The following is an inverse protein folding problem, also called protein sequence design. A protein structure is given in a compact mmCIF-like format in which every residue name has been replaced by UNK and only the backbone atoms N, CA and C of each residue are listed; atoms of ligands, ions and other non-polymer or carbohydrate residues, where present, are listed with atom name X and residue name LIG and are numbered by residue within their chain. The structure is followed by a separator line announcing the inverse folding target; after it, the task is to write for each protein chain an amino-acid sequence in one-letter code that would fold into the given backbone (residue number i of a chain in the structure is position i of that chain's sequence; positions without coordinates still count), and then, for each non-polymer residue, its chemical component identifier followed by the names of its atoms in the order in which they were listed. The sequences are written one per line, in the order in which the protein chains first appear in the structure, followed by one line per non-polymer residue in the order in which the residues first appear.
data_IF_642349639503
#
_entry.id   IF_642349639503
#
_cell.length_a   1.000
_cell.length_b   1.000
_cell.length_c   1.000
_cell.angle_alpha   90.00
_cell.angle_beta   90.00
_cell.angle_gamma   90.00
#
_symmetry.space_group_name_H-M   'P 1'
#
loop_
_entity.id
_entity.type
_entity.pdbx_description
1 polymer ?
#
# COMPACT_ATOMS: atom_id res chain seq x y z
N UNK A 1 6.44 -39.06 17.99
CA UNK A 1 5.50 -38.22 18.61
C UNK A 1 6.08 -36.89 18.41
N UNK A 2 5.90 -36.39 17.27
CA UNK A 2 6.36 -34.92 17.42
C UNK A 2 5.83 -33.73 18.13
N UNK A 3 6.31 -32.69 18.68
CA UNK A 3 5.61 -31.55 19.20
C UNK A 3 5.20 -31.72 20.53
N UNK A 4 5.42 -33.05 21.33
CA UNK A 4 4.61 -32.65 22.53
C UNK A 4 5.67 -31.65 23.56
N UNK A 5 6.33 -30.99 23.20
CA UNK A 5 6.87 -29.71 23.97
C UNK A 5 6.55 -28.44 24.26
N UNK A 6 5.25 -28.37 23.28
CA UNK A 6 4.60 -27.18 22.63
C UNK A 6 3.07 -26.82 23.28
N UNK A 7 2.36 -26.20 23.76
CA UNK A 7 0.66 -26.24 23.74
C UNK A 7 0.67 -26.86 22.07
N UNK A 8 -0.62 -27.18 22.22
CA UNK A 8 -1.32 -28.07 21.23
C UNK A 8 -2.44 -26.63 20.72
N UNK A 9 -2.14 -26.22 19.67
CA UNK A 9 -3.19 -24.99 18.65
C UNK A 9 -4.74 -25.53 18.37
N UNK A 10 -5.42 -25.23 18.26
CA UNK A 10 -6.82 -25.68 18.19
C UNK A 10 -7.02 -25.15 16.67
N UNK A 11 -7.02 -26.36 15.81
CA UNK A 11 -7.86 -25.82 14.15
C UNK A 11 -8.61 -26.37 13.66
N UNK A 12 -9.62 -25.64 12.99
CA UNK A 12 -11.04 -25.83 11.85
C UNK A 12 -10.56 -26.89 11.10
N UNK A 13 -11.45 -27.82 10.86
CA UNK A 13 -11.68 -28.70 10.24
C UNK A 13 -11.32 -28.32 8.63
N UNK A 14 -10.76 -27.45 8.18
CA UNK A 14 -9.88 -26.99 7.06
C UNK A 14 -8.66 -26.55 7.62
N UNK A 15 -8.14 -26.69 8.56
CA UNK A 15 -6.96 -26.25 8.75
C UNK A 15 -6.15 -24.96 9.31
N UNK A 16 -7.41 -24.22 9.35
CA UNK A 16 -6.92 -22.81 10.13
C UNK A 16 -6.74 -22.79 11.34
N UNK A 17 -5.92 -21.74 11.70
CA UNK A 17 -5.98 -21.66 13.73
C UNK A 17 -7.23 -21.23 14.04
N UNK A 18 -7.40 -21.47 15.18
CA UNK A 18 -8.96 -20.75 15.53
C UNK A 18 -8.33 -20.42 16.88
N UNK A 19 -9.05 -18.98 16.38
CA UNK A 19 -8.26 -17.34 17.00
C UNK A 19 -9.10 -17.02 18.88
N UNK A 20 -8.22 -16.73 19.39
CA UNK A 20 -8.48 -16.49 20.71
C UNK A 20 -9.59 -14.90 20.28
N UNK A 21 -10.63 -14.76 21.25
CA UNK A 21 -11.12 -13.52 22.11
C UNK A 21 -10.53 -11.91 21.30
N UNK A 22 -10.40 -11.41 20.65
CA UNK A 22 -9.73 -10.34 20.12
C UNK A 22 -8.14 -10.31 19.23
N UNK A 23 -8.01 -11.88 19.18
CA UNK A 23 -6.70 -12.17 18.66
C UNK A 23 -6.52 -11.84 17.22
N UNK A 24 -5.92 -11.37 16.49
CA UNK A 24 -5.42 -10.61 15.40
C UNK A 24 -4.16 -11.42 14.80
N UNK A 25 -4.32 -12.08 13.23
CA UNK A 25 -3.26 -11.92 12.63
C UNK A 25 -2.48 -10.78 11.79
N UNK A 26 -1.24 -11.15 12.38
CA UNK A 26 0.13 -9.93 11.50
C UNK A 26 1.09 -10.40 10.50
N UNK A 27 1.17 -11.17 10.44
CA UNK A 27 1.94 -12.27 9.35
C UNK A 27 2.16 -13.65 9.02
N UNK A 28 1.96 -14.31 8.41
CA UNK A 28 2.17 -15.60 7.71
C UNK A 28 3.03 -16.03 7.06
N UNK A 29 3.98 -17.39 7.07
CA UNK A 29 5.06 -17.48 6.82
C UNK A 29 5.18 -18.66 7.08
N UNK A 30 5.40 -19.43 5.05
CA UNK A 30 5.51 -20.40 4.53
C UNK A 30 6.86 -21.21 5.34
N UNK A 31 7.04 -22.55 4.94
CA UNK A 31 8.21 -23.53 4.88
C UNK A 31 9.05 -23.22 6.34
N UNK A 32 8.72 -22.82 7.70
CA UNK A 32 9.00 -22.32 9.09
C UNK A 32 9.64 -24.20 9.64
N UNK A 33 10.68 -23.99 9.96
CA UNK A 33 11.34 -25.18 10.68
C UNK A 33 11.59 -24.68 12.69
N UNK A 34 10.71 -25.52 13.38
CA UNK A 34 11.25 -24.93 14.74
C UNK A 34 12.01 -26.03 15.21
N UNK A 35 13.39 -25.85 15.44
CA UNK A 35 14.85 -26.43 16.26
C UNK A 35 14.70 -25.61 18.04
N UNK A 36 15.39 -26.37 18.87
CA UNK A 36 15.25 -26.12 20.30
C UNK A 36 16.88 -26.38 20.24
N UNK A 37 17.74 -25.13 20.38
CA UNK A 37 19.12 -25.41 20.42
C UNK A 37 19.59 -26.30 22.32
N UNK A 38 18.73 -26.26 22.99
CA UNK A 38 19.49 -26.22 24.42
C UNK A 38 19.25 -27.67 25.02
N UNK A 39 18.18 -28.60 24.19
CA UNK A 39 17.50 -29.64 24.19
C UNK A 39 17.41 -30.54 23.31
N UNK A 40 18.36 -31.53 22.99
CA UNK A 40 18.59 -32.20 21.46
C UNK A 40 17.58 -33.34 21.76
N UNK A 41 16.83 -33.54 23.24
CA UNK A 41 15.76 -34.69 23.13
C UNK A 41 14.42 -34.09 22.62
N UNK A 42 14.05 -33.05 21.92
CA UNK A 42 13.15 -32.32 21.36
C UNK A 42 13.18 -32.48 20.28
N UNK A 43 12.15 -33.50 19.84
CA UNK A 43 12.34 -33.36 18.15
C UNK A 43 11.44 -32.10 17.05
N UNK A 44 12.60 -31.27 16.74
CA UNK A 44 12.44 -30.72 15.74
C UNK A 44 10.79 -30.36 14.57
N UNK A 45 10.58 -29.44 14.45
CA UNK A 45 9.12 -29.67 13.62
C UNK A 45 9.86 -28.84 12.55
N UNK A 46 9.02 -29.18 11.30
CA UNK A 46 9.47 -28.81 9.82
C UNK A 46 8.91 -28.88 8.81
N UNK A 47 8.86 -27.80 8.11
CA UNK A 47 8.27 -27.62 6.99
C UNK A 47 6.47 -27.24 7.42
N UNK A 48 6.54 -26.30 8.62
CA UNK A 48 5.36 -26.29 8.86
C UNK A 48 4.60 -24.63 8.64
N UNK A 49 3.48 -23.78 8.80
CA UNK A 49 2.94 -22.63 8.26
C UNK A 49 3.07 -22.15 9.69
N UNK A 50 4.06 -20.52 9.70
CA UNK A 50 4.02 -20.43 11.27
C UNK A 50 3.20 -19.00 10.96
N UNK A 51 2.12 -18.77 11.61
CA UNK A 51 1.66 -17.80 11.73
C UNK A 51 1.82 -16.79 13.03
N UNK A 52 2.39 -15.59 12.82
CA UNK A 52 2.44 -14.61 13.88
C UNK A 52 1.04 -13.82 14.29
N UNK A 53 -0.08 -13.95 15.46
CA UNK A 53 -0.80 -13.45 16.04
C UNK A 53 -0.21 -11.96 16.74
N UNK A 54 -1.09 -11.51 17.04
CA UNK A 54 -1.18 -10.54 18.57
C UNK A 54 -0.90 -11.29 20.04
N UNK A 55 -1.37 -12.80 19.95
CA UNK A 55 -1.40 -13.24 21.31
C UNK A 55 -0.05 -14.44 21.13
N UNK A 56 0.54 -14.62 20.13
CA UNK A 56 0.50 -16.42 19.91
C UNK A 56 1.50 -16.47 18.86
N UNK A 57 2.50 -17.00 19.00
CA UNK A 57 3.37 -18.12 17.04
C UNK A 57 2.38 -19.57 17.15
N UNK A 58 1.71 -19.22 16.19
CA UNK A 58 1.30 -21.00 15.62
C UNK A 58 1.64 -21.31 14.58
N UNK A 59 2.14 -22.55 14.68
CA UNK A 59 3.42 -23.38 13.94
C UNK A 59 2.44 -24.55 13.63
N UNK A 60 1.84 -24.71 12.31
CA UNK A 60 0.62 -25.97 11.49
C UNK A 60 1.96 -26.74 10.52
N UNK A 61 1.19 -27.94 10.94
CA UNK A 61 1.47 -28.98 10.07
C UNK A 61 0.76 -29.47 8.82
N UNK A 62 0.78 -28.78 8.08
CA UNK A 62 -0.57 -29.25 6.68
C UNK A 62 -0.21 -30.28 6.65
N UNK A 63 0.39 -31.44 6.73
CA UNK A 63 0.13 -32.77 6.09
C UNK A 63 -0.91 -33.61 7.48
N UNK A 64 -0.76 -33.55 8.58
CA UNK A 64 -1.04 -34.33 9.36
C UNK A 64 -2.07 -33.26 10.55
N UNK A 65 -2.83 -31.94 10.11
CA UNK A 65 -3.59 -30.77 10.40
C UNK A 65 -3.46 -30.98 11.89
N UNK A 66 -2.21 -31.09 12.34
CA UNK A 66 -1.55 -30.60 14.21
C UNK A 66 -1.37 -29.05 13.80
N UNK A 67 -1.58 -28.29 15.32
CA UNK A 67 -1.47 -27.15 14.99
C UNK A 67 -0.14 -27.20 16.83
N UNK A 68 0.54 -26.31 17.15
CA UNK A 68 1.60 -26.16 17.95
C UNK A 68 1.38 -24.72 18.25
N UNK A 69 1.48 -23.78 19.89
CA UNK A 69 1.47 -23.09 19.68
C UNK A 69 2.38 -22.04 20.70
N UNK A 70 3.43 -20.83 20.43
CA UNK A 70 4.11 -20.63 21.45
C UNK A 70 3.65 -19.22 22.28
N UNK A 71 3.19 -19.39 23.17
CA UNK A 71 2.28 -18.47 23.98
C UNK A 71 3.68 -17.09 23.93
N UNK A 72 3.21 -15.70 23.56
CA UNK A 72 3.86 -14.44 23.56
C UNK A 72 4.43 -13.98 24.93
N UNK A 73 2.94 -14.46 25.19
CA UNK A 73 3.63 -14.11 27.16
C UNK A 73 4.54 -14.80 27.77
N UNK A 74 5.33 -16.53 27.47
CA UNK A 74 6.07 -17.02 27.73
C UNK A 74 7.44 -16.40 26.79
N UNK A 75 7.20 -15.24 25.72
CA UNK A 75 8.84 -14.77 25.26
C UNK A 75 9.41 -13.64 25.78
N UNK A 76 10.58 -14.53 26.17
CA UNK A 76 11.84 -13.50 27.08
C UNK A 76 12.40 -12.38 26.24
N UNK A 77 12.78 -12.69 25.54
CA UNK A 77 13.22 -11.99 24.31
C UNK A 77 13.14 -12.82 22.72
N UNK A 78 13.13 -11.84 21.67
CA UNK A 78 13.45 -12.10 20.22
C UNK A 78 14.55 -11.22 19.68
N UNK A 79 15.74 -11.99 19.12
CA UNK A 79 16.82 -11.83 18.63
C UNK A 79 16.99 -11.70 17.24
N UNK A 80 17.67 -10.43 16.85
CA UNK A 80 17.84 -10.27 15.20
C UNK A 80 18.33 -11.51 14.80
N UNK A 81 18.16 -11.52 13.45
CA UNK A 81 18.66 -12.44 12.24
C UNK A 81 20.08 -12.43 12.11
N UNK A 82 21.44 -13.09 12.73
CA UNK A 82 22.47 -12.91 12.57
C UNK A 82 23.09 -12.50 10.87
N UNK A 83 23.42 -11.41 10.62
CA UNK A 83 23.73 -11.01 9.73
C UNK A 83 25.77 -11.54 9.99
N UNK A 84 26.05 -12.60 9.06
CA UNK A 84 27.79 -13.31 9.08
C UNK A 84 27.66 -13.62 7.24
N UNK A 85 28.97 -13.77 7.12
CA UNK A 85 29.17 -14.23 5.24
C UNK A 85 28.78 -15.35 5.47
N UNK A 86 28.79 -15.95 6.65
CA UNK A 86 28.00 -17.35 6.13
C UNK A 86 26.35 -17.67 6.22
N UNK A 87 25.55 -16.50 6.80
CA UNK A 87 24.17 -16.58 6.36
C UNK A 87 23.60 -16.01 4.58
N UNK A 88 24.74 -16.02 3.78
CA UNK A 88 24.11 -16.29 2.43
C UNK A 88 24.49 -17.46 1.86
N UNK A 89 25.01 -18.55 2.78
CA UNK A 89 24.59 -19.89 1.95
C UNK A 89 23.78 -21.17 2.78
N UNK A 90 23.32 -20.26 4.27
CA UNK A 90 21.89 -20.99 4.88
C UNK A 90 20.56 -20.14 4.80
N UNK A 91 19.74 -20.71 5.21
CA UNK A 91 18.51 -20.45 5.71
C UNK A 91 18.56 -19.27 6.52
N UNK A 92 17.95 -18.00 6.56
CA UNK A 92 17.70 -17.38 7.58
C UNK A 92 17.21 -18.09 8.50
N UNK A 93 17.62 -17.74 10.03
CA UNK A 93 17.31 -17.58 11.08
C UNK A 93 17.06 -16.66 12.24
N UNK A 94 15.98 -17.15 12.69
CA UNK A 94 15.24 -16.04 14.13
C UNK A 94 15.44 -16.52 15.30
N UNK A 95 16.26 -15.74 16.15
CA UNK A 95 16.32 -16.14 17.90
C UNK A 95 15.12 -16.31 18.70
N UNK A 96 14.58 -17.24 19.01
CA UNK A 96 13.36 -16.36 20.30
C UNK A 96 14.11 -17.48 21.64
N UNK A 97 14.00 -16.85 23.30
CA UNK A 97 14.34 -17.29 24.23
C UNK A 97 12.75 -16.94 24.74
N UNK A 98 12.50 -18.41 25.38
CA UNK A 98 11.06 -18.51 25.55
C UNK A 98 11.41 -19.53 27.18
N UNK A 99 10.01 -19.11 28.16
CA UNK A 99 10.15 -19.65 29.44
C UNK A 99 9.20 -21.36 28.88
N UNK A 100 10.28 -22.00 30.30
CA UNK A 100 9.96 -23.27 30.24
C UNK A 100 9.64 -23.69 31.68
N UNK A 101 8.95 -25.10 31.38
CA UNK A 101 8.33 -25.25 32.73
C UNK A 101 9.95 -26.29 33.23
N UNK A 102 9.75 -27.13 34.30
CA UNK A 102 10.84 -27.71 34.80
C UNK A 102 10.81 -28.90 34.37
N UNK A 103 10.38 -29.53 33.32
CA UNK A 103 9.76 -30.54 32.12
C UNK A 103 10.50 -30.06 31.11
N UNK A 104 10.60 -28.76 30.46
CA UNK A 104 11.36 -28.91 29.42
C UNK A 104 9.97 -28.19 28.15
N UNK A 105 8.63 -28.29 28.77
CA UNK A 105 7.48 -27.48 28.25
C UNK A 105 7.35 -26.27 27.92
N UNK A 106 6.81 -25.70 26.74
CA UNK A 106 6.90 -24.24 26.87
C UNK A 106 5.59 -23.68 27.74
N UNK A 107 5.49 -22.65 28.79
CA UNK A 107 4.91 -22.24 29.51
C UNK A 107 4.68 -20.29 29.32
N UNK A 108 3.98 -20.30 29.98
CA UNK A 108 3.98 -18.87 30.19
C UNK A 108 4.87 -18.34 31.58
N UNK A 109 4.48 -19.39 32.61
CA UNK A 109 5.24 -19.22 33.60
C UNK A 109 5.88 -20.07 34.13
N UNK A 110 7.53 -20.31 34.30
CA UNK A 110 8.46 -21.44 34.14
C UNK A 110 9.82 -21.05 35.10
N UNK A 111 10.63 -22.09 35.60
CA UNK A 111 11.78 -21.22 35.84
C UNK A 111 13.09 -21.36 35.63
N UNK A 112 12.86 -22.17 33.93
CA UNK A 112 13.97 -21.99 32.87
C UNK A 112 13.54 -21.31 31.84
N UNK A 113 14.44 -20.55 31.27
CA UNK A 113 14.08 -20.52 30.18
C UNK A 113 15.00 -22.04 28.85
N UNK A 114 14.31 -21.71 27.57
CA UNK A 114 14.57 -22.76 26.55
C UNK A 114 15.05 -21.14 24.82
N UNK A 115 15.77 -21.71 24.62
CA UNK A 115 16.20 -21.14 22.91
C UNK A 115 15.38 -21.94 21.65
N UNK A 116 14.54 -21.46 21.33
CA UNK A 116 14.16 -21.36 19.80
C UNK A 116 14.83 -20.99 19.04
N UNK A 117 14.73 -21.72 17.51
CA UNK A 117 15.49 -21.10 16.45
C UNK A 117 14.34 -21.22 15.61
N UNK A 118 13.91 -19.75 14.79
CA UNK A 118 13.06 -19.83 13.67
C UNK A 118 13.44 -20.27 12.09
N UNK A 119 13.19 -21.65 11.58
CA UNK A 119 14.55 -21.60 10.30
C UNK A 119 13.41 -21.03 9.51
N UNK A 120 13.46 -20.08 8.49
CA UNK A 120 12.78 -19.47 7.59
C UNK A 120 13.61 -19.62 6.10
N UNK A 121 12.85 -21.32 5.29
CA UNK A 121 13.11 -22.03 3.90
C UNK A 121 12.92 -21.07 2.92
N UNK A 122 11.76 -20.49 2.95
CA UNK A 122 10.92 -19.71 1.60
C UNK A 122 11.71 -18.53 1.33
N UNK A 123 11.26 -18.20 0.11
CA UNK A 123 11.78 -16.66 -0.12
C UNK A 123 11.06 -15.49 0.91
N UNK A 124 11.17 -15.55 2.10
CA UNK A 124 10.73 -14.66 3.38
C UNK A 124 11.57 -13.88 3.44
N UNK A 125 11.20 -12.28 3.93
CA UNK A 125 12.03 -11.18 4.35
C UNK A 125 12.15 -11.19 6.37
N UNK A 126 13.14 -11.74 6.42
CA UNK A 126 13.67 -11.94 8.16
C UNK A 126 13.81 -10.90 8.64
N UNK A 127 14.60 -10.10 8.30
CA UNK A 127 14.00 -8.66 8.56
C UNK A 127 12.87 -7.96 9.09
N UNK A 128 12.12 -8.15 8.52
CA UNK A 128 10.83 -7.36 8.65
C UNK A 128 9.85 -8.57 9.25
N UNK A 129 10.23 -9.70 9.25
CA UNK A 129 9.08 -10.89 10.24
C UNK A 129 9.97 -10.24 11.77
N UNK A 130 11.15 -10.15 11.68
CA UNK A 130 11.83 -10.25 13.15
C UNK A 130 11.29 -8.73 13.57
N UNK A 131 11.23 -7.52 12.91
CA UNK A 131 10.24 -5.85 13.20
C UNK A 131 8.60 -6.67 13.27
N UNK A 132 7.85 -7.40 13.13
CA UNK A 132 6.72 -7.10 13.05
C UNK A 132 6.65 -8.23 14.46
N UNK A 133 7.20 -8.97 14.39
CA UNK A 133 7.18 -10.03 15.72
C UNK A 133 7.76 -9.32 17.16
N UNK A 134 8.86 -8.00 17.12
CA UNK A 134 9.11 -7.35 18.31
C UNK A 134 8.37 -6.20 18.20
N UNK A 135 7.55 -5.78 17.62
CA UNK A 135 6.38 -4.77 17.61
C UNK A 135 5.13 -5.32 18.42
N UNK A 136 4.88 -6.42 18.13
CA UNK A 136 3.63 -7.60 18.52
C UNK A 136 4.33 -7.84 20.52
N UNK A 137 5.39 -7.87 20.41
CA UNK A 137 5.99 -8.60 21.24
C UNK A 137 6.02 -7.36 22.85
N UNK A 138 6.15 -6.30 22.07
CA UNK A 138 5.97 -4.76 22.51
C UNK A 138 5.04 -4.66 23.21
N UNK A 139 4.21 -4.58 22.08
CA UNK A 139 2.54 -4.27 22.39
C UNK A 139 1.93 -4.88 23.61
N UNK A 140 2.88 -6.52 23.74
CA UNK A 140 2.01 -7.05 24.77
C UNK A 140 0.01 -6.85 24.67
N UNK A 141 -0.59 -6.50 23.56
CA UNK A 141 -1.57 -6.80 23.47
C UNK A 141 -2.74 -7.98 23.90
N UNK A 142 -1.83 -9.01 24.60
CA UNK A 142 -2.46 -10.48 25.40
C UNK A 142 -2.58 -9.84 26.96
N UNK A 143 -2.27 -9.02 27.42
CA UNK A 143 -2.31 -8.29 28.62
C UNK A 143 -3.71 -7.57 28.94
N UNK A 144 -3.99 -7.16 28.03
CA UNK A 144 -5.28 -5.96 28.09
C UNK A 144 -6.14 -6.99 28.02
N UNK A 145 -6.05 -8.02 27.83
CA UNK A 145 -7.88 -9.10 27.75
C UNK A 145 -7.87 -9.56 29.02
N UNK A 146 -6.37 -9.80 29.61
CA UNK A 146 -6.50 -10.45 31.42
C UNK A 146 -6.92 -9.57 32.19
N UNK A 147 -6.84 -8.60 31.96
CA UNK A 147 -7.38 -7.50 32.55
C UNK A 147 -9.24 -6.91 32.39
N UNK A 148 -9.60 -7.50 31.13
CA UNK A 148 -10.93 -7.71 31.18
C UNK A 148 -11.50 -9.08 31.79
N UNK A 149 -10.94 -9.63 31.82
CA UNK A 149 -11.27 -11.25 32.44
C UNK A 149 -11.21 -11.15 33.91
N UNK A 150 -10.20 -10.93 34.15
CA UNK A 150 -10.49 -10.47 35.87
C UNK A 150 -10.98 -9.53 36.50
N UNK A 151 -11.54 -8.36 36.21
CA UNK A 151 -12.73 -7.72 36.09
C UNK A 151 -13.69 -8.35 35.80
N UNK A 152 -14.03 -9.16 35.30
CA UNK A 152 -15.38 -9.81 34.85
C UNK A 152 -15.23 -11.12 36.10
N UNK A 153 -14.26 -11.56 36.70
CA UNK A 153 -14.36 -12.77 37.42
C UNK A 153 -14.58 -12.02 39.25
N UNK A 154 -13.99 -10.83 39.55
CA UNK A 154 -14.06 -10.27 40.63
C UNK A 154 -15.70 -10.41 40.83
N UNK A 155 -16.39 -9.95 39.88
CA UNK A 155 -18.02 -9.41 39.77
C UNK A 155 -18.79 -10.73 40.04
N UNK A 156 -18.47 -12.04 40.07
CA UNK A 156 -18.91 -13.42 39.82
C UNK A 156 -19.15 -13.99 41.19
N UNK A 157 -18.75 -13.19 42.37
CA UNK A 157 -18.04 -13.96 43.57
C UNK A 157 -18.41 -12.68 45.05
N UNK A 158 -19.81 -12.10 45.34
CA UNK A 158 -19.83 -11.43 46.24
C UNK A 158 -21.03 -12.49 46.92
N UNK A 159 -21.11 -12.89 48.23
CA UNK A 159 -21.83 -13.85 48.11
C UNK A 159 -21.42 -14.85 49.51
N UNK A 160 -20.92 -14.45 50.75
CA UNK A 160 -20.80 -15.59 51.73
C UNK A 160 -19.59 -14.74 52.86
N UNK A 161 -19.98 -14.86 54.13
CA UNK A 161 -19.28 -14.18 55.02
C UNK A 161 -18.23 -15.19 55.76
N UNK A 162 -16.89 -15.13 56.47
CA UNK A 162 -16.22 -15.79 56.95
C UNK A 162 -14.90 -15.27 57.39
N UNK A 163 -14.85 -15.04 58.92
CA UNK A 163 -13.88 -14.73 59.96
C UNK A 163 -12.27 -15.87 59.14
N UNK A 164 -11.15 -15.79 59.19
CA UNK A 164 -9.88 -16.58 60.02
C UNK A 164 -8.42 -15.98 59.65
N UNK A 165 -7.99 -15.72 60.86
CA UNK A 165 -6.51 -15.62 61.63
C UNK A 165 -5.63 -16.08 60.92
N UNK A 166 -4.34 -15.75 60.02
CA UNK A 166 -3.27 -16.83 60.21
C UNK A 166 -1.45 -16.56 59.22
N UNK A 167 -0.95 -15.76 59.59
CA UNK A 167 0.69 -15.61 59.77
C UNK A 167 1.33 -16.45 58.67
N UNK A 168 2.54 -15.84 58.51
CA UNK A 168 4.35 -15.42 58.25
C UNK A 168 4.27 -16.41 56.84
N UNK A 169 5.52 -14.80 56.29
CA UNK A 169 6.49 -14.83 56.15
C UNK A 169 7.14 -15.48 54.35
N UNK A 170 7.31 -14.21 54.06
CA UNK A 170 8.90 -13.91 53.36
C UNK A 170 8.82 -12.47 52.30
N UNK A 171 9.94 -12.06 52.34
CA UNK A 171 10.41 -10.91 51.63
C UNK A 171 10.43 -10.48 50.55
N UNK A 172 9.19 -9.12 50.85
CA UNK A 172 9.15 -8.33 49.78
C UNK A 172 10.26 -7.31 49.66
N UNK A 173 10.81 -6.87 48.41
CA UNK A 173 11.62 -5.68 48.32
C UNK A 173 10.18 -4.90 47.78
N UNK A 174 10.05 -3.59 48.84
CA UNK A 174 9.25 -2.85 48.92
C UNK A 174 9.56 -2.03 47.27
N UNK A 175 8.30 -2.16 46.59
CA UNK A 175 8.56 -0.83 45.23
C UNK A 175 8.31 0.78 46.00
N UNK A 176 8.72 1.48 45.56
CA UNK A 176 8.60 2.57 45.71
C UNK A 176 7.04 3.24 44.52
N UNK A 177 6.00 3.21 45.63
CA UNK A 177 4.57 3.41 45.23
C UNK A 177 4.59 4.59 45.92
N UNK A 178 4.57 5.68 45.35
CA UNK A 178 3.84 6.72 45.42
C UNK A 178 4.12 7.88 44.23
N UNK A 179 3.13 9.33 44.15
CA UNK A 179 2.89 9.55 43.30
C UNK A 179 4.58 10.43 42.50
N UNK A 180 5.54 10.47 43.61
CA UNK A 180 6.43 10.74 43.36
C UNK A 180 7.40 9.65 42.55
N UNK A 181 6.86 8.89 42.35
CA UNK A 181 7.41 7.55 41.59
C UNK A 181 6.98 7.21 40.36
N UNK A 182 5.99 7.61 39.96
CA UNK A 182 5.03 7.81 39.03
C UNK A 182 5.68 9.07 38.09
N UNK A 183 6.05 10.61 38.64
CA UNK A 183 6.76 11.48 37.85
C UNK A 183 8.26 11.30 37.72
N UNK A 184 8.47 10.33 38.77
CA UNK A 184 10.29 10.09 38.30
C UNK A 184 10.25 9.00 37.31
N UNK A 185 9.59 8.24 37.46
CA UNK A 185 9.04 7.18 35.76
C UNK A 185 9.24 7.77 34.55
N UNK A 186 7.75 9.19 34.89
CA UNK A 186 7.65 10.18 33.85
C UNK A 186 8.90 10.64 33.20
N UNK A 187 9.07 11.85 34.28
CA UNK A 187 10.40 12.31 33.64
C UNK A 187 11.72 11.63 33.02
N UNK A 188 12.01 10.21 33.66
CA UNK A 188 12.81 9.48 33.40
C UNK A 188 12.26 9.32 31.76
N UNK A 189 11.14 8.92 31.38
CA UNK A 189 11.05 8.50 29.83
C UNK A 189 11.05 9.93 29.28
N UNK A 190 10.23 11.39 29.59
CA UNK A 190 10.80 12.43 29.04
C UNK A 190 12.57 12.89 28.45
N UNK A 191 13.26 12.70 29.61
CA UNK A 191 14.38 11.99 29.30
C UNK A 191 15.36 11.46 28.63
N UNK A 192 14.66 10.21 28.64
CA UNK A 192 15.31 9.29 27.39
C UNK A 192 14.78 9.40 26.31
N UNK A 193 13.58 9.73 26.16
CA UNK A 193 13.19 10.27 24.33
C UNK A 193 13.53 11.31 24.31
N UNK A 194 14.23 12.51 25.05
CA UNK A 194 14.76 13.59 24.55
C UNK A 194 16.04 13.10 24.36
N UNK A 195 16.89 12.48 24.99
CA UNK A 195 17.97 12.14 24.56
C UNK A 195 18.44 11.54 23.39
N UNK A 196 17.22 10.61 22.68
CA UNK A 196 16.54 9.26 22.06
C UNK A 196 16.60 10.94 20.49
N UNK A 197 15.88 11.75 21.06
CA UNK A 197 15.38 12.19 19.81
C UNK A 197 16.79 13.42 18.82
N UNK A 198 17.69 13.95 20.62
CA UNK A 198 19.19 14.24 20.35
C UNK A 198 19.95 13.79 19.62
N UNK A 199 20.03 12.62 20.11
CA UNK A 199 21.13 11.34 19.29
C UNK A 199 20.31 11.61 17.93
N UNK A 200 18.85 11.03 17.60
CA UNK A 200 18.48 11.36 16.51
C UNK A 200 18.65 12.41 15.21
N UNK A 201 18.80 13.47 15.75
CA UNK A 201 18.93 14.55 15.40
C UNK A 201 20.34 15.35 15.17
N UNK A 202 21.34 14.29 16.26
CA UNK A 202 22.49 14.78 15.88
C UNK A 202 23.21 13.48 14.59
N UNK A 203 22.34 12.14 14.53
CA UNK A 203 22.80 11.45 13.43
C UNK A 203 22.40 11.66 12.06
N UNK A 204 21.15 12.62 12.44
CA UNK A 204 20.34 13.04 11.23
C UNK A 204 21.48 14.40 10.71
N UNK A 205 21.82 15.08 11.45
CA UNK A 205 22.65 16.12 10.83
C UNK A 205 24.66 15.58 10.17
N UNK A 206 24.39 15.01 11.10
CA UNK A 206 25.97 13.69 10.52
C UNK A 206 25.68 13.53 9.54
N UNK A 207 24.43 12.74 8.82
CA UNK A 207 23.76 11.95 7.87
C UNK A 207 23.91 13.40 6.50
N UNK A 208 23.36 14.44 6.88
CA UNK A 208 22.98 15.37 6.23
C UNK A 208 24.67 16.39 5.67
N UNK A 209 25.79 16.11 6.64
CA UNK A 209 27.07 16.70 6.58
C UNK A 209 27.41 16.11 5.41
N UNK A 210 27.19 14.55 5.19
CA UNK A 210 28.00 13.47 4.63
C UNK A 210 27.11 13.40 3.10
N UNK A 211 25.39 13.41 2.98
CA UNK A 211 24.88 13.89 1.85
C UNK A 211 25.42 15.27 1.15
N UNK A 212 26.13 16.39 1.97
CA UNK A 212 26.25 17.87 1.84
C UNK A 212 27.57 17.54 1.22
N UNK A 213 28.50 16.88 1.32
CA UNK A 213 29.64 16.54 0.62
C UNK A 213 29.70 15.84 -0.45
N UNK A 214 28.39 14.81 -0.69
CA UNK A 214 28.20 14.32 -1.80
C UNK A 214 27.80 14.69 -2.87
N UNK A 215 26.51 15.74 -2.58
CA UNK A 215 26.10 16.42 -3.41
C UNK A 215 27.17 17.46 -3.90
N UNK A 216 28.27 18.21 -2.85
CA UNK A 216 29.41 18.88 -3.45
C UNK A 216 30.30 17.96 -4.39
N UNK A 217 30.84 17.24 -3.71
CA UNK A 217 31.50 15.99 -4.90
C UNK A 217 31.01 15.91 -6.17
N UNK A 218 29.93 15.64 -6.35
CA UNK A 218 28.63 15.64 -7.24
C UNK A 218 28.73 16.73 -8.26
N UNK A 219 28.32 17.85 -7.68
CA UNK A 219 28.46 19.41 -8.24
C UNK A 219 29.93 19.78 -8.74
N UNK A 220 30.95 19.43 -8.08
CA UNK A 220 32.17 19.59 -8.53
C UNK A 220 32.73 18.47 -9.91
N UNK A 221 32.00 17.30 -9.97
CA UNK A 221 32.31 16.33 -10.78
C UNK A 221 31.94 16.87 -12.36
N UNK A 222 30.51 17.28 -12.04
CA UNK A 222 29.34 18.47 -13.00
C UNK A 222 30.21 19.27 -13.79
N UNK A 223 30.87 20.09 -12.50
CA UNK A 223 31.39 20.82 -13.00
C UNK A 223 32.96 20.38 -14.29
N UNK A 224 33.59 19.14 -13.79
CA UNK A 224 34.71 19.30 -14.68
C UNK A 224 33.93 18.74 -16.26
N UNK A 225 32.49 17.83 -16.03
CA UNK A 225 32.58 17.45 -17.43
C UNK A 225 31.51 18.14 -18.31
N UNK A 226 31.56 19.58 -17.65
CA UNK A 226 30.29 20.72 -18.40
C UNK A 226 31.82 21.41 -19.02
N UNK A 227 33.08 21.69 -18.34
CA UNK A 227 34.20 22.26 -18.57
C UNK A 227 34.76 21.45 -20.02
N UNK A 228 35.01 20.52 -19.57
CA UNK A 228 35.08 19.82 -20.82
C UNK A 228 35.49 19.58 -22.06
N UNK A 229 33.99 20.85 -22.33
CA UNK A 229 33.19 20.75 -23.77
C UNK A 229 34.17 21.97 -24.42
N UNK A 230 34.99 23.04 -24.09
CA UNK A 230 35.50 24.26 -24.51
C UNK A 230 37.16 24.03 -24.81
N UNK A 231 37.94 23.05 -24.73
CA UNK A 231 39.46 23.17 -25.08
C UNK A 231 39.83 21.83 -25.80
N UNK A 232 39.78 22.16 -27.33
CA UNK A 232 40.72 21.69 -28.29
C UNK A 232 41.18 20.44 -28.17
N UNK A 233 40.58 19.47 -29.14
CA UNK A 233 41.11 18.72 -29.79
C UNK A 233 42.51 18.08 -29.77
N UNK A 234 43.03 17.21 -29.02
CA UNK A 234 44.19 16.40 -29.89
C UNK A 234 44.39 15.20 -29.45
N UNK A 235 44.79 14.17 -30.03
CA UNK A 235 45.32 13.06 -29.23
C UNK A 235 44.90 12.00 -28.21
N UNK A 236 44.04 10.99 -28.78
CA UNK A 236 44.07 9.61 -28.61
C UNK A 236 44.04 9.19 -27.39
N UNK A 237 42.41 8.85 -27.09
CA UNK A 237 42.24 7.79 -25.70
C UNK A 237 40.79 7.64 -25.43
N UNK A 238 40.14 6.00 -26.38
CA UNK A 238 39.30 5.94 -26.50
C UNK A 238 38.49 5.31 -25.30
N UNK A 239 39.04 5.26 -24.20
CA UNK A 239 38.31 4.79 -23.01
C UNK A 239 37.56 5.79 -22.15
N UNK A 240 37.40 7.17 -22.43
CA UNK A 240 36.90 8.00 -21.87
C UNK A 240 35.08 8.16 -21.79
N UNK A 241 34.98 7.21 -22.93
CA UNK A 241 33.79 7.65 -22.97
C UNK A 241 32.79 6.66 -22.53
N UNK A 242 33.01 5.39 -22.16
CA UNK A 242 32.28 4.53 -21.30
C UNK A 242 31.65 5.10 -19.47
N UNK A 243 32.74 5.84 -19.18
CA UNK A 243 32.98 6.50 -18.23
C UNK A 243 31.38 7.53 -18.01
N UNK A 244 31.11 8.32 -19.30
CA UNK A 244 30.14 9.44 -18.87
C UNK A 244 28.94 8.51 -18.81
N UNK A 245 28.25 7.32 -19.19
CA UNK A 245 27.14 6.59 -19.19
C UNK A 245 27.07 5.65 -17.75
N UNK A 246 28.12 5.01 -17.12
CA UNK A 246 28.24 4.55 -15.76
C UNK A 246 28.76 5.90 -14.60
N UNK A 247 28.69 7.04 -14.76
CA UNK A 247 28.63 7.78 -14.07
C UNK A 247 27.28 8.50 -14.16
N UNK A 248 26.33 8.52 -15.60
CA UNK A 248 24.72 8.75 -15.39
C UNK A 248 24.21 7.77 -14.52
N UNK A 249 24.43 6.46 -14.88
CA UNK A 249 23.72 5.95 -14.60
C UNK A 249 23.79 5.78 -12.36
N UNK A 250 25.10 5.98 -12.10
CA UNK A 250 25.65 6.16 -10.63
C UNK A 250 24.81 7.35 -10.13
N UNK A 251 24.78 8.46 -10.93
CA UNK A 251 24.19 9.97 -10.49
C UNK A 251 22.58 9.56 -10.05
N UNK A 252 21.40 8.67 -11.10
CA UNK A 252 20.65 7.95 -10.88
C UNK A 252 20.05 7.35 -9.98
N UNK A 253 21.52 6.37 -9.66
CA UNK A 253 21.04 5.30 -8.14
C UNK A 253 21.29 6.32 -7.12
N UNK A 254 22.03 7.41 -7.04
CA UNK A 254 22.25 8.26 -5.51
C UNK A 254 20.98 9.02 -5.82
N UNK A 255 20.15 9.20 -5.82
CA UNK A 255 18.64 10.27 -6.60
C UNK A 255 19.07 11.93 -6.63
N UNK A 256 20.51 12.30 -6.90
CA UNK A 256 20.81 13.62 -7.09
C UNK A 256 20.09 13.99 -8.12
N UNK A 257 19.34 14.77 -8.10
CA UNK A 257 18.40 15.31 -9.59
C UNK A 257 19.48 15.96 -10.09
N UNK A 258 19.96 16.20 -10.83
CA UNK A 258 20.41 17.24 -12.37
C UNK A 258 19.55 17.51 -13.17
N UNK A 259 19.42 18.64 -14.05
CA UNK A 259 18.55 19.29 -15.18
C UNK A 259 19.23 18.20 -16.53
N UNK A 260 20.55 18.06 -16.44
CA UNK A 260 21.32 17.25 -17.78
C UNK A 260 21.13 16.11 -17.41
N UNK A 261 20.92 15.42 -16.30
CA UNK A 261 20.87 13.80 -16.09
C UNK A 261 19.21 13.62 -16.24
N UNK A 262 18.09 14.57 -16.17
CA UNK A 262 16.62 14.55 -16.29
C UNK A 262 16.94 14.27 -18.17
N UNK A 263 17.69 14.77 -18.63
CA UNK A 263 17.26 15.03 -19.62
C UNK A 263 18.25 14.27 -20.99
N UNK A 264 19.31 13.52 -19.96
CA UNK A 264 19.25 12.20 -21.39
C UNK A 264 19.12 10.65 -20.70
N UNK A 265 19.41 10.68 -19.12
CA UNK A 265 19.32 9.14 -18.21
C UNK A 265 17.56 9.26 -17.84
N UNK A 266 17.11 10.35 -17.48
CA UNK A 266 15.62 10.72 -17.48
C UNK A 266 14.17 10.34 -18.90
N UNK A 267 15.09 10.80 -19.81
CA UNK A 267 14.78 10.52 -20.94
C UNK A 267 14.48 9.10 -21.62
N UNK A 268 16.13 8.47 -21.18
CA UNK A 268 15.64 6.90 -21.75
C UNK A 268 14.56 6.33 -20.40
N UNK A 269 14.85 6.69 -19.21
CA UNK A 269 14.17 6.04 -18.21
C UNK A 269 12.49 6.44 -18.58
N UNK A 270 12.00 7.48 -18.80
CA UNK A 270 11.11 7.66 -19.24
C UNK A 270 10.43 7.19 -20.69
N UNK A 271 11.38 6.89 -21.60
CA UNK A 271 11.12 6.58 -22.86
C UNK A 271 10.91 4.68 -22.33
N UNK A 272 11.37 3.99 -21.66
CA UNK A 272 11.42 2.64 -21.20
C UNK A 272 10.09 2.64 -20.69
N UNK A 273 10.00 3.49 -19.55
CA UNK A 273 8.35 3.87 -18.89
C UNK A 273 7.62 3.86 -19.69
N UNK A 274 7.30 4.74 -20.90
CA UNK A 274 6.55 5.38 -21.28
C UNK A 274 6.14 3.95 -22.19
N UNK A 275 7.00 2.85 -22.93
CA UNK A 275 6.61 1.37 -22.93
C UNK A 275 6.30 0.55 -22.54
N UNK A 276 6.24 0.30 -21.12
CA UNK A 276 5.83 -0.24 -20.15
C UNK A 276 4.65 -0.22 -19.78
N UNK A 277 4.49 1.31 -19.52
CA UNK A 277 2.71 1.76 -19.22
C UNK A 277 1.99 1.45 -20.76
N UNK A 278 2.21 1.55 -21.84
CA UNK A 278 1.40 1.64 -23.47
C UNK A 278 1.15 0.11 -23.12
N UNK A 279 1.92 -1.03 -22.92
CA UNK A 279 1.87 -2.58 -22.95
C UNK A 279 1.13 -3.27 -21.48
N UNK A 280 1.07 -2.01 -20.44
CA UNK A 280 -0.13 -2.42 -19.57
C UNK A 280 -1.28 -2.06 -19.67
N UNK A 281 -1.52 -0.44 -19.87
CA UNK A 281 -2.62 0.33 -19.62
C UNK A 281 -3.69 -0.67 -20.66
N UNK A 282 -3.53 -1.62 -22.17
CA UNK A 282 -4.08 -2.24 -22.94
C UNK A 282 -5.34 -3.23 -22.32
N UNK A 283 -5.04 -3.38 -21.41
CA UNK A 283 -6.06 -4.24 -20.95
C UNK A 283 -7.08 -3.92 -20.00
N UNK A 284 -6.75 -2.55 -18.80
CA UNK A 284 -7.36 -1.67 -18.01
C UNK A 284 -8.11 -0.79 -19.31
N UNK A 285 -7.45 -0.33 -20.44
CA UNK A 285 -8.17 0.29 -21.35
C UNK A 285 -9.90 -0.53 -21.97
N UNK A 286 -9.22 -1.52 -22.38
CA UNK A 286 -10.59 -2.18 -22.56
C UNK A 286 -11.73 -2.43 -22.25
N UNK A 287 -11.05 -3.02 -20.91
CA UNK A 287 -12.41 -3.12 -19.62
C UNK A 287 -13.03 -1.52 -19.15
N UNK A 288 -12.44 -0.66 -19.46
CA UNK A 288 -12.98 0.92 -18.97
C UNK A 288 -13.66 1.24 -20.49
N UNK A 289 -13.74 0.58 -21.59
CA UNK A 289 -14.51 0.99 -22.79
C UNK A 289 -13.70 1.90 -23.56
N UNK A 290 -12.56 1.84 -23.43
CA UNK A 290 -11.81 2.87 -24.56
C UNK A 290 -10.80 4.25 -23.76
N UNK A 291 -11.38 4.46 -22.61
CA UNK A 291 -10.81 5.61 -22.18
C UNK A 291 -11.16 5.16 -20.42
N UNK A 292 -9.81 5.76 -19.68
CA UNK A 292 -9.54 5.84 -18.52
C UNK A 292 -8.46 6.72 -17.76
N UNK A 293 -9.13 7.13 -16.63
CA UNK A 293 -8.68 8.53 -16.40
C UNK A 293 -7.02 8.18 -15.91
N UNK A 294 -6.26 9.39 -16.14
CA UNK A 294 -4.59 9.04 -15.57
C UNK A 294 -4.65 8.90 -14.62
N UNK A 295 -5.18 9.41 -13.59
CA UNK A 295 -5.07 9.06 -11.90
C UNK A 295 -5.18 7.57 -11.63
N UNK A 296 -6.78 7.02 -12.33
CA UNK A 296 -6.34 5.23 -12.49
C UNK A 296 -5.59 4.51 -12.73
N UNK A 297 -5.00 4.92 -13.56
CA UNK A 297 -3.68 4.13 -14.29
C UNK A 297 -2.86 4.18 -13.41
N UNK A 298 -2.23 5.57 -12.83
CA UNK A 298 -1.51 5.74 -11.91
C UNK A 298 -2.05 4.69 -10.42
N UNK A 299 -2.85 4.58 -10.02
CA UNK A 299 -2.91 3.72 -8.99
C UNK A 299 -2.80 2.12 -9.65
N UNK A 300 -3.36 1.75 -10.60
CA UNK A 300 -3.46 0.32 -11.21
C UNK A 300 -1.71 0.09 -11.34
N UNK A 301 -1.59 0.88 -12.06
CA UNK A 301 -0.19 0.59 -12.48
C UNK A 301 1.38 0.77 -11.21
N UNK A 302 1.11 1.30 -10.24
CA UNK A 302 1.68 1.45 -9.13
C UNK A 302 1.07 -0.31 -8.58
N UNK A 303 0.01 0.00 -8.18
CA UNK A 303 -0.71 -1.13 -7.35
C UNK A 303 -0.11 -2.29 -8.31
N UNK A 304 -0.02 -2.91 -9.40
CA UNK A 304 0.46 -4.44 -10.49
C UNK A 304 2.28 -3.76 -9.78
N UNK A 305 2.72 -3.00 -9.42
CA UNK A 305 4.35 -3.35 -9.12
C UNK A 305 4.22 -3.34 -7.42
N UNK A 306 3.77 -3.39 -7.13
CA UNK A 306 4.17 -3.59 -5.86
C UNK A 306 5.29 -3.01 -4.82
N UNK A 307 6.25 -2.82 -5.43
CA UNK A 307 7.60 -2.19 -4.92
C UNK A 307 7.94 -1.35 -6.16
N UNK A 308 9.08 -1.09 -5.29
CA UNK A 308 9.35 0.76 -6.82
C UNK A 308 8.33 1.40 -7.25
N UNK A 309 7.37 2.01 -6.17
CA UNK A 309 6.66 3.11 -7.24
C UNK A 309 6.96 4.09 -7.60
N UNK A 310 6.33 4.20 -9.15
CA UNK A 310 6.52 5.43 -9.64
C UNK A 310 5.87 6.86 -9.49
N UNK A 311 6.52 8.15 -9.41
CA UNK A 311 5.70 9.52 -9.02
C UNK A 311 4.61 9.64 -10.10
N UNK A 312 3.79 10.70 -9.34
CA UNK A 312 2.68 10.98 -10.56
C UNK A 312 3.47 11.78 -12.05
N UNK A 313 4.57 12.56 -11.55
CA UNK A 313 5.32 13.42 -12.28
C UNK A 313 6.22 12.59 -13.26
N UNK A 314 6.40 11.77 -12.88
CA UNK A 314 7.11 10.14 -13.72
C UNK A 314 6.09 9.65 -14.73
N UNK A 315 5.28 9.24 -14.49
CA UNK A 315 3.67 8.41 -15.09
C UNK A 315 3.64 10.03 -16.10
N UNK A 316 3.36 11.45 -15.99
CA UNK A 316 3.01 12.48 -17.31
C UNK A 316 3.62 12.26 -17.66
N UNK A 317 5.37 12.54 -17.81
CA UNK A 317 6.16 12.75 -18.37
C UNK A 317 6.45 11.69 -19.54
N UNK A 318 5.92 10.50 -19.00
CA UNK A 318 6.35 9.23 -19.74
C UNK A 318 4.81 8.66 -20.68
N UNK A 319 3.82 9.00 -20.47
CA UNK A 319 2.70 9.43 -21.24
C UNK A 319 2.62 10.25 -21.99
N UNK A 320 3.32 11.65 -22.14
CA UNK A 320 3.73 12.14 -22.68
C UNK A 320 4.50 12.62 -24.11
N UNK A 321 5.28 11.27 -23.76
CA UNK A 321 5.70 10.84 -25.16
C UNK A 321 5.57 9.73 -25.72
N UNK A 322 4.45 9.07 -25.61
CA UNK A 322 3.26 8.79 -26.83
C UNK A 322 2.70 9.16 -27.92
N UNK A 323 2.96 10.93 -28.06
CA UNK A 323 2.97 11.22 -29.40
C UNK A 323 3.99 11.51 -30.07
N UNK A 324 5.34 10.58 -29.51
CA UNK A 324 6.36 11.08 -30.29
C UNK A 324 6.80 9.12 -30.76
N UNK A 325 5.97 8.55 -29.85
CA UNK A 325 6.37 7.11 -29.92
C UNK A 325 5.10 6.52 -30.84
N UNK A 326 5.21 5.26 -31.95
CA UNK A 326 3.92 4.94 -32.39
C UNK A 326 3.27 3.80 -31.56
N UNK A 327 2.36 4.22 -30.47
CA UNK A 327 2.09 3.48 -29.93
C UNK A 327 0.40 3.35 -30.29
N UNK A 328 -0.49 2.23 -29.93
CA UNK A 328 -1.98 2.84 -29.82
C UNK A 328 -3.06 2.93 -29.34
N UNK A 329 -2.28 3.97 -28.16
CA UNK A 329 -2.51 4.90 -27.01
C UNK A 329 -2.01 6.29 -27.26
N UNK A 330 -3.13 7.10 -26.69
CA UNK A 330 -2.58 8.44 -26.14
C UNK A 330 -2.89 9.05 -24.98
N UNK A 331 -2.23 10.17 -24.49
CA UNK A 331 -2.72 11.25 -23.43
C UNK A 331 -3.65 12.15 -24.46
N UNK A 332 -4.78 12.09 -23.46
CA UNK A 332 -5.68 13.62 -23.56
C UNK A 332 -5.86 14.24 -22.80
N UNK A 333 -6.39 15.41 -23.19
CA UNK A 333 -6.68 16.33 -22.05
C UNK A 333 -7.83 17.46 -22.23
N UNK A 334 -8.82 16.94 -21.53
CA UNK A 334 -10.01 17.71 -21.35
C UNK A 334 -10.36 19.44 -21.09
N UNK A 335 -11.23 20.14 -21.69
CA UNK A 335 -11.34 21.37 -21.45
C UNK A 335 -11.45 21.64 -19.98
N UNK A 336 -11.52 20.95 -19.09
CA UNK A 336 -11.81 20.89 -17.38
C UNK A 336 -10.56 21.02 -16.95
N UNK A 337 -9.34 20.73 -17.81
CA UNK A 337 -7.94 20.06 -17.05
C UNK A 337 -7.98 18.44 -16.87
N UNK A 338 -8.81 17.89 -17.10
CA UNK A 338 -9.10 16.06 -16.68
C UNK A 338 -7.93 15.36 -17.69
N UNK A 339 -7.36 15.20 -17.19
CA UNK A 339 -6.02 14.10 -18.29
C UNK A 339 -6.91 13.12 -18.12
N UNK A 340 -7.15 12.18 -19.29
CA UNK A 340 -7.30 10.81 -19.88
C UNK A 340 -6.65 9.50 -20.65
N UNK A 341 -6.54 9.00 -20.68
CA UNK A 341 -5.52 7.98 -21.72
C UNK A 341 -6.70 7.08 -22.43
N UNK A 342 -6.56 7.52 -23.62
CA UNK A 342 -7.61 6.97 -24.60
C UNK A 342 -7.04 6.14 -25.48
N UNK A 343 -7.59 5.01 -26.37
CA UNK A 343 -7.40 4.18 -27.76
C UNK A 343 -7.08 5.57 -29.03
N UNK A 344 -6.41 5.06 -29.78
CA UNK A 344 -6.11 5.76 -31.18
C UNK A 344 -7.10 5.69 -31.92
N UNK A 345 -8.34 4.41 -31.69
CA UNK A 345 -9.18 3.98 -32.36
C UNK A 345 -10.68 4.50 -31.46
N UNK A 346 -10.74 5.31 -30.77
CA UNK A 346 -12.09 5.57 -29.53
C UNK A 346 -11.79 6.71 -30.26
N UNK A 347 -13.29 7.19 -30.89
CA UNK A 347 -13.76 8.77 -31.59
C UNK A 347 -15.00 8.92 -30.82
N UNK A 348 -14.85 10.43 -30.40
CA UNK A 348 -15.69 10.80 -29.79
C UNK A 348 -17.17 11.31 -30.26
N UNK A 349 -17.05 11.00 -31.74
CA UNK A 349 -18.39 10.96 -32.82
C UNK A 349 -18.94 9.89 -32.08
N UNK A 350 -18.31 8.64 -31.83
CA UNK A 350 -19.59 7.40 -31.68
C UNK A 350 -19.91 7.27 -30.23
N UNK A 351 -19.19 8.09 -29.32
CA UNK A 351 -19.49 8.39 -28.53
C UNK A 351 -21.37 9.51 -28.27
N UNK A 352 -20.36 10.34 -29.00
CA UNK A 352 -21.97 11.61 -28.98
C UNK A 352 -23.05 11.73 -29.38
N UNK A 353 -22.73 9.79 -30.95
CA UNK A 353 -24.13 9.45 -31.21
C UNK A 353 -24.73 8.43 -29.85
N UNK A 354 -23.92 7.93 -29.40
CA UNK A 354 -24.50 7.14 -28.29
C UNK A 354 -25.30 8.08 -27.29
N UNK A 355 -24.44 9.00 -26.91
CA UNK A 355 -25.43 9.93 -26.13
C UNK A 355 -26.94 10.65 -26.83
N UNK A 356 -26.66 11.05 -28.07
CA UNK A 356 -27.64 11.45 -28.67
C UNK A 356 -28.81 10.64 -29.09
N UNK A 357 -28.52 9.05 -28.84
CA UNK A 357 -29.39 8.56 -28.85
C UNK A 357 -29.96 7.89 -27.76
N UNK A 358 -29.61 7.97 -26.79
CA UNK A 358 -29.96 8.39 -24.92
C UNK A 358 -31.28 9.26 -24.77
N UNK A 359 -29.83 10.61 -25.73
CA UNK A 359 -30.90 12.00 -25.21
C UNK A 359 -32.41 11.96 -25.99
N UNK A 360 -32.77 11.10 -27.08
CA UNK A 360 -33.91 11.15 -27.69
C UNK A 360 -35.10 10.14 -27.48
N UNK A 361 -34.67 9.21 -26.12
CA UNK A 361 -35.40 8.54 -24.86
C UNK A 361 -36.67 9.38 -25.13
N UNK A 362 -38.07 8.48 -24.65
CA UNK A 362 -39.20 10.12 -24.20
C UNK A 362 -38.80 10.72 -22.76
N UNK A 363 -37.74 9.48 -21.75
CA UNK A 363 -37.90 9.86 -20.38
C UNK A 363 -36.45 10.97 -20.05
N UNK A 364 -35.81 10.71 -21.26
CA UNK A 364 -34.47 11.75 -21.27
C UNK A 364 -34.70 13.01 -21.48
N UNK A 365 -35.92 12.93 -22.46
CA UNK A 365 -36.54 14.30 -23.24
C UNK A 365 -37.21 15.25 -22.14
N UNK A 366 -37.98 14.68 -21.35
CA UNK A 366 -38.82 15.21 -19.65
C UNK A 366 -37.67 15.25 -18.81
N UNK A 367 -37.04 14.18 -18.46
CA UNK A 367 -36.02 14.59 -17.48
C UNK A 367 -34.80 15.20 -17.65
N UNK A 368 -34.26 15.12 -18.62
CA UNK A 368 -32.82 15.50 -19.18
C UNK A 368 -31.90 14.57 -18.98
N UNK A 369 -30.87 14.16 -19.61
CA UNK A 369 -29.58 13.43 -18.90
C UNK A 369 -28.98 13.80 -17.69
N UNK A 370 -28.64 12.88 -16.92
CA UNK A 370 -27.75 13.27 -15.96
C UNK A 370 -26.27 12.82 -15.99
N UNK A 371 -25.09 12.94 -15.62
CA UNK A 371 -24.08 12.51 -15.20
C UNK A 371 -24.09 10.56 -15.27
N UNK A 372 -24.79 10.31 -14.19
CA UNK A 372 -25.03 9.14 -13.60
C UNK A 372 -25.64 8.14 -15.08
N UNK A 373 -26.78 8.93 -15.68
CA UNK A 373 -27.65 8.38 -16.49
C UNK A 373 -26.58 7.78 -17.98
N UNK A 374 -26.35 8.86 -17.85
CA UNK A 374 -24.54 8.86 -19.27
C UNK A 374 -23.76 7.78 -18.96
N UNK A 375 -23.37 7.77 -17.63
CA UNK A 375 -21.91 6.95 -17.18
C UNK A 375 -22.90 5.55 -17.41
N UNK A 376 -23.83 4.99 -16.83
CA UNK A 376 -24.57 3.71 -16.62
C UNK A 376 -24.74 3.35 -18.40
N UNK A 377 -25.06 4.16 -19.12
CA UNK A 377 -25.23 4.33 -20.70
C UNK A 377 -24.41 3.77 -21.44
N UNK A 378 -23.30 4.28 -21.14
CA UNK A 378 -21.47 4.17 -21.51
C UNK A 378 -20.61 3.27 -21.03
N UNK A 379 -20.85 2.74 -19.70
CA UNK A 379 -20.27 1.83 -19.62
C UNK A 379 -19.26 2.49 -18.31
N UNK A 380 -19.02 3.84 -17.84
CA UNK A 380 -17.47 4.68 -18.08
C UNK A 380 -18.20 5.43 -16.69
N UNK A 381 -16.55 5.66 -15.86
CA UNK A 381 -16.64 6.64 -14.90
C UNK A 381 -17.85 7.49 -14.80
N UNK A 382 -18.82 8.18 -13.96
CA UNK A 382 -19.45 9.83 -13.59
C UNK A 382 -19.19 10.64 -14.29
N UNK A 383 -17.41 10.59 -13.52
CA UNK A 383 -16.24 11.95 -14.15
C UNK A 383 -16.67 12.56 -15.46
N UNK A 384 -16.45 10.80 -15.83
CA UNK A 384 -15.70 10.76 -17.40
C UNK A 384 -16.65 11.18 -18.15
N UNK A 385 -18.16 10.58 -17.71
CA UNK A 385 -19.12 10.58 -18.21
C UNK A 385 -19.66 12.12 -18.18
N UNK A 386 -19.58 12.91 -17.48
CA UNK A 386 -19.59 14.30 -17.45
C UNK A 386 -18.65 15.62 -18.41
N UNK A 387 -17.47 14.77 -18.79
CA UNK A 387 -16.79 15.43 -19.42
C UNK A 387 -17.09 15.42 -20.94
N UNK A 388 -17.45 14.20 -20.97
CA UNK A 388 -17.79 13.66 -22.55
C UNK A 388 -19.42 14.75 -22.34
N UNK A 389 -20.33 14.65 -21.69
CA UNK A 389 -21.66 15.60 -21.64
C UNK A 389 -21.24 16.95 -22.30
N UNK A 390 -20.30 17.71 -21.36
CA UNK A 390 -19.70 18.88 -21.59
C UNK A 390 -19.09 19.03 -23.19
N UNK A 391 -17.96 18.23 -23.51
CA UNK A 391 -17.67 18.08 -24.67
C UNK A 391 -18.65 17.97 -26.07
N UNK A 392 -20.22 17.44 -25.43
CA UNK A 392 -21.13 17.51 -26.46
C UNK A 392 -21.87 18.83 -26.60
N UNK A 393 -21.60 19.46 -25.45
CA UNK A 393 -22.56 20.41 -25.15
C UNK A 393 -21.97 21.83 -26.14
N UNK A 394 -20.36 21.69 -26.04
CA UNK A 394 -19.45 22.44 -26.46
C UNK A 394 -19.26 22.15 -28.40
N UNK A 395 -19.96 21.16 -28.75
CA UNK A 395 -20.31 20.99 -30.31
C UNK A 395 -22.01 21.47 -30.69
N UNK A 396 -22.51 21.91 -28.93
CA UNK A 396 -23.89 22.20 -29.29
C UNK A 396 -24.50 21.53 -29.68
N UNK A 397 -24.69 19.89 -29.48
CA UNK A 397 -25.47 18.97 -29.04
C UNK A 397 -26.44 18.85 -28.04
N UNK A 398 -25.60 19.44 -27.05
CA UNK A 398 -26.92 19.33 -25.79
C UNK A 398 -26.95 21.02 -25.31
N UNK A 399 -27.74 20.84 -24.40
CA UNK A 399 -27.67 22.09 -23.79
C UNK A 399 -28.08 21.62 -22.21
N UNK A 400 -26.86 22.38 -21.19
CA UNK A 400 -27.27 22.56 -19.64
C UNK A 400 -28.38 23.36 -19.02
N UNK A 401 -28.90 22.59 -18.00
CA UNK A 401 -29.96 22.93 -17.20
C UNK A 401 -29.03 23.08 -15.74
N UNK A 402 -29.36 23.95 -15.13
CA UNK A 402 -28.27 23.88 -13.86
C UNK A 402 -29.36 24.94 -13.17
N UNK A 403 -30.20 23.69 -11.99
CA UNK A 403 -31.10 24.21 -10.37
C UNK A 403 -30.83 23.53 -9.87
N UNK A 404 -31.37 23.70 -8.78
CA UNK A 404 -30.91 23.37 -7.21
C UNK A 404 -31.56 21.71 -7.20
N UNK A 405 -32.03 21.56 -7.90
CA UNK A 405 -32.46 20.10 -8.04
C UNK A 405 -31.26 18.96 -8.93
N UNK A 406 -30.31 19.63 -9.60
CA UNK A 406 -29.50 18.97 -10.20
C UNK A 406 -28.75 19.48 -11.35
N UNK A 407 -27.58 18.77 -11.45
CA UNK A 407 -27.24 19.16 -13.00
C UNK A 407 -27.83 18.33 -14.37
N UNK A 408 -28.09 18.53 -14.87
CA UNK A 408 -28.68 17.86 -16.10
C UNK A 408 -28.77 18.63 -17.69
N UNK A 409 -28.77 17.19 -18.65
CA UNK A 409 -28.30 18.04 -20.28
C UNK A 409 -29.58 17.72 -21.01
N UNK A 410 -30.05 18.28 -21.78
CA UNK A 410 -31.05 18.14 -22.69
C UNK A 410 -30.62 18.08 -24.38
N UNK A 411 -31.03 17.43 -25.43
CA UNK A 411 -31.27 18.09 -26.51
C UNK A 411 -31.24 19.76 -26.86
N UNK A 412 -30.02 19.61 -27.48
CA UNK A 412 -30.30 21.54 -27.99
C UNK A 412 -31.65 21.68 -28.91
N UNK A 413 -32.53 21.90 -28.36
CA UNK A 413 -33.77 22.37 -29.33
C UNK A 413 -33.57 23.81 -29.83
N UNK A 414 -32.56 24.98 -29.44
CA UNK A 414 -32.18 25.91 -30.10
C UNK A 414 -31.66 25.95 -31.64
N UNK A 415 -31.30 24.97 -31.59
CA UNK A 415 -30.79 24.85 -33.57
C UNK A 415 -31.80 24.65 -34.26
N UNK A 416 -32.85 24.42 -33.94
CA UNK A 416 -34.16 24.42 -34.66
C UNK A 416 -35.31 25.80 -34.76
N UNK A 417 -34.70 26.29 -33.92
CA UNK A 417 -35.82 27.96 -33.92
C UNK A 417 -34.86 28.44 -34.77
N UNK A 418 -35.30 29.29 -36.00
CA UNK A 418 -35.28 30.18 -36.89
C UNK A 418 -35.17 31.68 -36.25
N UNK A 419 -34.28 32.31 -36.24
CA UNK A 419 -34.26 33.92 -35.13
C UNK A 419 -35.05 35.02 -35.93
N UNK A 420 -35.36 34.50 -37.56
CA UNK A 420 -36.46 35.25 -38.53
C UNK A 420 -37.91 34.96 -38.19
N UNK A 421 -37.63 33.56 -38.16
CA UNK A 421 -39.47 33.07 -37.93
C UNK A 421 -39.54 32.37 -36.19
N UNK A 422 -39.41 33.55 -35.32
CA UNK A 422 -39.74 32.56 -34.00
C UNK A 422 -41.25 32.17 -33.79
N UNK A 423 -41.90 33.06 -34.46
CA UNK A 423 -43.59 32.13 -34.76
C UNK A 423 -43.96 30.40 -35.37
N UNK A 424 -42.58 30.41 -36.48
CA UNK A 424 -42.83 29.09 -37.02
C UNK A 424 -42.51 28.05 -36.14
N UNK A 425 -43.38 27.12 -35.85
CA UNK A 425 -42.19 25.74 -35.35
C UNK A 425 -42.21 24.62 -36.21
N UNK A 426 -41.08 24.32 -36.46
CA UNK A 426 -40.93 23.52 -37.86
C UNK A 426 -42.05 22.22 -37.65
N UNK A 427 -42.13 21.82 -38.37
CA UNK A 427 -43.51 20.69 -38.29
C UNK A 427 -42.71 19.19 -38.41
N UNK A 428 -41.85 19.18 -38.40
CA UNK A 428 -40.97 18.17 -37.90
C UNK A 428 -39.50 18.28 -37.61
N UNK A 429 -38.76 17.72 -36.35
CA UNK A 429 -37.79 17.79 -36.05
C UNK A 429 -38.12 17.17 -34.39
N UNK A 430 -36.96 17.37 -33.97
CA UNK A 430 -36.68 17.46 -32.60
C UNK A 430 -37.42 17.83 -31.23
N UNK A 431 -38.22 19.42 -31.83
CA UNK A 431 -39.33 20.13 -31.20
C UNK A 431 -40.42 18.97 -30.92
N UNK A 432 -41.18 18.89 -32.39
CA UNK A 432 -41.76 18.03 -32.03
C UNK A 432 -42.06 16.39 -31.71
N UNK A 433 -40.59 15.74 -31.49
CA UNK A 433 -40.45 14.80 -30.62
C UNK A 433 -40.53 14.90 -29.14
N UNK A 434 -39.66 16.14 -28.79
CA UNK A 434 -39.93 16.74 -27.37
C UNK A 434 -42.06 16.94 -26.97
N UNK A 435 -42.66 17.70 -27.85
CA UNK A 435 -43.93 17.76 -27.65
C UNK A 435 -44.55 16.62 -27.18
N UNK A 436 -44.18 15.57 -28.25
CA UNK A 436 -45.11 14.31 -28.22
C UNK A 436 -44.60 13.79 -27.35
N UNK A 437 -43.32 13.98 -26.47
CA UNK A 437 -43.07 12.85 -25.06
C UNK A 437 -43.38 13.90 -24.31
N UNK A 438 -43.81 15.43 -23.97
CA UNK A 438 -44.51 16.41 -22.75
C UNK A 438 -45.51 16.35 -22.40
N UNK A 439 -46.29 16.30 -24.18
CA UNK A 439 -47.58 16.44 -24.03
C UNK A 439 -48.53 15.02 -23.56
N UNK A 440 -47.72 13.62 -23.53
CA UNK A 440 -49.00 12.38 -23.65
C UNK A 440 -48.83 12.46 -21.53
N UNK A 441 -48.33 13.21 -21.16
CA UNK A 441 -48.14 13.88 -19.23
C UNK A 441 -49.25 14.61 -18.73
N UNK A 442 -49.84 15.05 -20.08
CA UNK A 442 -50.94 16.02 -19.27
C UNK A 442 -52.28 15.05 -18.68
#
# INVERSE_FOLDING_TARGET
MNGRWLPAANLTASGRPMFLPGEIERALVSKVDLEVEENPGLAPLRAGLLSLTTHRLIWIEESSNSGYCIPLASLIRPYPPKKSIRSMFHSPRIHIQVKASASGRIAEEGPKSEMITLVLRDKCDPDGFHAKLVEVWRSRSWEVNQRRSDVERLDSREGGAGSGHGSNSSVISTPVVGVSGLLMKEQEKWESTDKSLQEAFQDLNALMGKAKEMVMLAEKMRAKLLSGSSAQVNTANDEELGSKQEIQDWFLSVGIVSPVTKESAGALYHQELSRQLADFVGRPLNEAGGMIALIEVYYLFNRARGTELISPDDLLQACALWEKIDVSVMLRRFDSGVMVIQDKVHSDKEVFERIKSMALKPEALRQGVSPTDAAMTLGIAPALAKEYLLAAENEGLLCRDVSPEGFRFYLNLFREIDPRCMYSVERSGLFRSWLSATAVAS
#
